data_IF_274433347626
#
_entry.id   IF_274433347626
#
_cell.length_a   1.000
_cell.length_b   1.000
_cell.length_c   1.000
_cell.angle_alpha   90.00
_cell.angle_beta   90.00
_cell.angle_gamma   90.00
#
_symmetry.space_group_name_H-M   'P 1'
#
loop_
_entity.id
_entity.type
_entity.pdbx_description
1 polymer ?
#
# COMPACT_ATOMS: atom_id res chain seq x y z
N UNK A 1 17.57 59.91 12.52
CA UNK A 1 17.58 59.10 11.43
C UNK A 1 17.43 57.65 12.47
N UNK A 2 15.90 57.23 12.55
CA UNK A 2 15.96 55.66 12.79
C UNK A 2 15.14 54.62 12.00
N UNK A 3 15.93 53.50 11.62
CA UNK A 3 14.98 52.42 10.51
C UNK A 3 14.44 51.70 11.81
N UNK A 4 13.31 51.16 11.95
CA UNK A 4 12.75 49.89 12.52
C UNK A 4 12.51 49.42 11.21
N UNK A 5 13.73 48.31 11.53
CA UNK A 5 13.24 47.25 10.60
C UNK A 5 12.99 45.92 11.50
N UNK A 6 11.52 45.65 10.67
CA UNK A 6 10.58 44.54 11.52
C UNK A 6 11.00 43.35 10.59
N UNK A 7 11.87 42.94 11.18
CA UNK A 7 11.42 40.96 10.51
C UNK A 7 10.64 40.09 10.85
N UNK A 8 9.93 39.61 10.08
CA UNK A 8 8.80 39.10 9.92
C UNK A 8 9.35 37.47 10.56
N UNK A 9 9.81 36.48 11.23
CA UNK A 9 9.67 35.67 11.12
C UNK A 9 8.78 34.40 10.87
N UNK A 10 8.82 33.81 9.61
CA UNK A 10 7.68 32.84 10.13
C UNK A 10 7.91 31.42 10.09
N UNK A 11 8.08 31.24 11.31
CA UNK A 11 8.08 30.07 12.09
C UNK A 11 7.10 29.04 11.63
N UNK A 12 7.41 28.14 10.79
CA UNK A 12 6.82 26.67 9.90
C UNK A 12 6.39 26.07 11.33
N UNK A 13 5.78 25.42 12.06
CA UNK A 13 5.44 24.71 13.41
C UNK A 13 5.41 23.15 12.44
N UNK A 14 6.30 22.55 12.81
CA UNK A 14 5.90 21.03 12.38
C UNK A 14 5.59 20.87 13.96
N UNK A 15 4.39 20.51 13.83
CA UNK A 15 3.39 19.95 15.00
C UNK A 15 3.47 18.13 14.80
N UNK A 16 3.91 17.61 15.32
CA UNK A 16 3.54 16.30 15.85
C UNK A 16 1.98 15.85 15.45
N UNK A 17 1.56 15.16 14.36
CA UNK A 17 0.57 14.67 14.04
C UNK A 17 -0.12 13.87 15.71
N UNK A 18 -0.29 13.86 16.28
CA UNK A 18 -1.07 13.00 17.59
C UNK A 18 -2.47 12.32 17.09
N UNK A 19 -1.77 11.35 16.69
CA UNK A 19 -3.19 10.30 16.70
C UNK A 19 -3.81 10.08 17.68
N UNK A 20 -5.30 10.51 17.79
CA UNK A 20 -5.93 10.25 19.25
C UNK A 20 -6.30 8.84 19.10
N UNK A 21 -6.47 8.11 20.55
CA UNK A 21 -6.24 7.03 21.02
C UNK A 21 -8.31 6.30 20.30
N UNK A 22 -8.91 7.18 19.79
CA UNK A 22 -10.46 7.09 19.57
C UNK A 22 -9.79 6.39 17.92
N UNK A 23 -9.28 7.45 17.42
CA UNK A 23 -9.18 7.34 15.99
C UNK A 23 -8.84 5.51 15.77
N UNK A 24 -7.61 4.99 16.34
CA UNK A 24 -6.96 3.78 16.95
C UNK A 24 -7.85 2.68 16.36
N UNK A 25 -9.25 2.84 17.60
CA UNK A 25 -9.64 1.96 17.94
C UNK A 25 -10.93 1.78 16.74
N UNK A 26 -11.31 2.78 16.32
CA UNK A 26 -12.34 2.99 14.60
C UNK A 26 -11.33 1.96 13.75
N UNK A 27 -10.12 2.22 13.70
CA UNK A 27 -9.99 1.13 12.19
C UNK A 27 -9.82 -0.11 12.78
N UNK A 28 -9.25 -0.46 14.42
CA UNK A 28 -9.72 -1.99 14.53
C UNK A 28 -11.30 -2.62 14.52
N UNK A 29 -12.10 -1.63 13.84
CA UNK A 29 -13.35 -1.44 13.97
C UNK A 29 -13.49 -2.07 12.09
N UNK A 30 -12.78 -1.44 11.66
CA UNK A 30 -12.55 -1.60 10.32
C UNK A 30 -11.75 -2.65 9.95
N UNK A 31 -11.35 -3.43 10.80
CA UNK A 31 -10.25 -4.59 10.17
C UNK A 31 -8.88 -4.51 9.99
N UNK A 32 -8.57 -3.02 10.57
CA UNK A 32 -7.12 -3.14 10.48
C UNK A 32 -6.53 -3.49 11.40
N UNK A 33 -5.47 -4.07 11.28
CA UNK A 33 -4.33 -5.01 12.75
C UNK A 33 -2.93 -4.55 12.27
N UNK A 34 -2.06 -4.75 13.26
CA UNK A 34 -0.88 -4.78 13.04
C UNK A 34 -0.13 -5.78 13.19
N UNK A 35 0.62 -6.37 12.36
CA UNK A 35 1.79 -7.07 12.44
C UNK A 35 2.74 -7.22 13.11
N UNK A 36 3.14 -7.97 14.13
CA UNK A 36 3.27 -8.59 14.99
C UNK A 36 4.92 -9.43 14.15
N UNK A 37 4.99 -10.10 13.86
CA UNK A 37 5.56 -10.76 13.70
C UNK A 37 6.89 -10.30 12.21
N UNK A 38 8.60 -10.71 12.20
CA UNK A 38 9.39 -10.24 11.02
C UNK A 38 9.48 -11.69 10.18
N UNK A 39 8.99 -11.70 8.95
CA UNK A 39 9.52 -12.70 7.79
C UNK A 39 7.86 -13.01 6.99
N UNK A 40 8.88 -13.83 6.00
CA UNK A 40 7.79 -13.73 4.56
C UNK A 40 6.29 -14.05 4.65
N UNK A 41 5.79 -13.67 5.60
CA UNK A 41 4.59 -14.53 6.22
C UNK A 41 3.36 -14.07 6.10
N UNK A 42 3.28 -13.28 4.75
CA UNK A 42 1.79 -12.64 4.39
C UNK A 42 2.04 -13.75 2.57
N UNK A 43 1.46 -14.42 1.90
CA UNK A 43 1.71 -15.69 1.11
C UNK A 43 0.52 -15.28 0.01
N UNK A 44 0.27 -15.60 -1.42
CA UNK A 44 -0.48 -16.03 -2.77
C UNK A 44 -1.85 -16.69 -2.17
N UNK A 45 -1.50 -17.85 -1.45
CA UNK A 45 -2.33 -19.24 -1.05
C UNK A 45 -1.84 -19.19 0.68
N UNK A 46 -2.68 -20.11 1.05
CA UNK A 46 -2.83 -20.81 2.59
C UNK A 46 -1.68 -21.93 2.72
N UNK A 47 -1.51 -22.80 1.40
CA UNK A 47 -0.38 -23.77 1.77
C UNK A 47 0.98 -23.15 1.41
N UNK A 48 1.10 -22.00 0.57
CA UNK A 48 2.74 -21.94 0.59
C UNK A 48 2.73 -20.89 2.09
N UNK A 49 2.09 -20.38 2.85
CA UNK A 49 2.12 -19.73 4.34
C UNK A 49 2.45 -20.75 5.03
N UNK A 50 1.11 -22.22 5.19
CA UNK A 50 2.09 -23.57 5.63
C UNK A 50 2.85 -24.20 5.52
N UNK A 51 3.44 -23.93 4.40
CA UNK A 51 4.74 -24.64 4.36
C UNK A 51 6.07 -23.79 5.01
N UNK A 52 6.17 -22.12 4.57
CA UNK A 52 7.35 -21.62 4.56
C UNK A 52 7.06 -21.65 6.09
N UNK A 53 6.24 -21.95 6.83
CA UNK A 53 6.12 -21.48 8.39
C UNK A 53 6.58 -22.83 8.85
N UNK A 54 6.22 -24.07 8.44
CA UNK A 54 6.70 -25.24 8.92
C UNK A 54 7.80 -25.55 8.63
N UNK A 55 8.80 -25.04 7.61
CA UNK A 55 9.60 -25.90 7.03
C UNK A 55 10.53 -24.68 6.51
N UNK A 56 10.93 -24.03 7.33
CA UNK A 56 11.74 -22.78 7.35
C UNK A 56 13.38 -22.96 6.64
N UNK A 57 13.69 -22.18 5.14
CA UNK A 57 14.86 -22.58 4.97
C UNK A 57 15.51 -20.94 4.33
N UNK A 58 16.27 -21.06 4.02
CA UNK A 58 16.83 -19.13 3.08
C UNK A 58 16.47 -19.75 2.02
N UNK A 59 17.05 -20.76 1.48
CA UNK A 59 16.65 -21.26 0.16
C UNK A 59 15.40 -21.21 -0.54
N UNK A 60 14.14 -21.52 0.26
CA UNK A 60 12.93 -21.74 0.13
C UNK A 60 12.46 -19.97 -0.05
N UNK A 61 12.63 -19.34 0.92
CA UNK A 61 12.34 -18.18 1.16
C UNK A 61 12.50 -17.21 0.26
N UNK A 62 13.91 -16.83 -0.18
CA UNK A 62 14.58 -16.58 -0.97
C UNK A 62 13.97 -16.70 -2.15
N UNK A 63 13.85 -17.74 -2.78
CA UNK A 63 12.73 -18.18 -4.04
C UNK A 63 11.50 -17.68 -4.28
N UNK A 64 11.05 -18.04 -2.65
CA UNK A 64 9.21 -17.58 -2.53
C UNK A 64 8.90 -15.87 -2.39
N UNK A 65 9.77 -15.38 -2.22
CA UNK A 65 10.19 -13.38 -1.95
C UNK A 65 10.35 -13.40 -3.76
N UNK A 66 11.42 -13.85 -4.26
CA UNK A 66 12.09 -13.64 -5.61
C UNK A 66 10.89 -13.91 -6.56
N UNK A 67 10.15 -15.07 -6.45
CA UNK A 67 8.92 -15.62 -7.33
C UNK A 67 7.80 -14.64 -6.90
N UNK A 68 7.55 -13.69 -5.60
CA UNK A 68 6.08 -13.06 -5.50
C UNK A 68 5.26 -13.21 -4.93
N UNK A 69 5.53 -15.10 -4.28
CA UNK A 69 4.78 -15.89 -3.62
C UNK A 69 4.67 -15.30 -2.35
N UNK A 70 5.73 -15.02 -1.28
CA UNK A 70 5.36 -14.34 -0.12
C UNK A 70 6.04 -12.64 -0.04
N UNK A 71 5.39 -12.25 0.80
CA UNK A 71 6.12 -10.56 1.06
C UNK A 71 5.96 -10.51 2.37
N UNK A 72 7.00 -9.93 3.00
CA UNK A 72 7.45 -9.84 4.47
C UNK A 72 6.37 -8.78 5.07
N UNK A 73 6.11 -9.92 6.47
CA UNK A 73 5.28 -8.68 7.63
C UNK A 73 6.57 -8.34 8.49
N UNK A 74 6.14 -6.85 8.70
CA UNK A 74 7.26 -6.27 9.74
C UNK A 74 6.93 -5.61 10.77
N UNK A 75 7.12 -5.76 11.74
CA UNK A 75 6.20 -5.45 13.15
C UNK A 75 5.86 -4.24 12.94
N UNK A 76 4.65 -4.07 13.52
CA UNK A 76 4.09 -2.27 13.34
C UNK A 76 3.42 -2.03 12.06
N UNK A 77 3.98 -3.07 10.47
CA UNK A 77 3.04 -2.92 9.66
C UNK A 77 1.61 -2.65 9.84
N UNK A 78 0.52 -2.00 8.94
CA UNK A 78 -0.52 -1.68 9.66
C UNK A 78 -0.80 -2.87 7.74
N UNK A 79 -2.19 -3.64 8.23
CA UNK A 79 -3.20 -4.92 7.28
C UNK A 79 -4.43 -4.29 7.49
N UNK A 80 -4.93 -4.90 5.97
CA UNK A 80 -6.55 -4.81 6.52
C UNK A 80 -7.11 -5.91 6.45
N UNK A 81 -7.75 -6.95 6.96
CA UNK A 81 -8.71 -7.86 7.21
C UNK A 81 -9.51 -7.94 6.28
N UNK A 82 -9.39 -8.62 5.18
CA UNK A 82 -10.62 -8.74 4.22
C UNK A 82 -11.48 -9.84 4.22
N UNK A 83 -10.81 -10.94 4.99
CA UNK A 83 -11.53 -12.13 4.87
C UNK A 83 -11.02 -12.81 6.65
N UNK A 84 -11.72 -13.80 7.31
CA UNK A 84 -10.92 -13.83 8.38
C UNK A 84 -11.67 -15.77 8.51
N UNK A 85 -10.70 -16.46 8.19
CA UNK A 85 -10.62 -18.31 8.88
C UNK A 85 -10.59 -18.48 9.60
N UNK A 86 -11.54 -18.77 10.56
CA UNK A 86 -10.94 -19.49 12.22
C UNK A 86 -10.89 -20.71 12.19
N UNK A 87 -11.27 -21.62 10.97
CA UNK A 87 -11.14 -22.91 11.33
C UNK A 87 -9.43 -22.98 10.77
N UNK A 88 -8.34 -22.55 10.34
CA UNK A 88 -7.48 -22.77 9.57
C UNK A 88 -6.56 -21.41 10.79
N UNK A 89 -7.24 -21.02 11.04
CA UNK A 89 -6.72 -19.36 12.22
C UNK A 89 -5.76 -18.79 11.11
N UNK A 90 -6.12 -18.73 9.94
CA UNK A 90 -5.61 -17.74 9.06
C UNK A 90 -6.47 -16.73 8.67
N UNK A 91 -6.22 -15.16 7.95
CA UNK A 91 -6.91 -14.36 7.44
C UNK A 91 -6.44 -14.02 6.26
N UNK A 92 -7.18 -13.48 5.36
CA UNK A 92 -6.83 -12.78 4.07
C UNK A 92 -6.72 -11.47 4.18
N UNK A 93 -5.67 -10.85 3.60
CA UNK A 93 -5.49 -9.48 4.16
C UNK A 93 -4.96 -8.53 2.82
N UNK A 94 -5.13 -7.29 3.11
CA UNK A 94 -4.58 -6.38 2.09
C UNK A 94 -3.63 -5.63 2.78
N UNK A 95 -2.44 -5.41 1.82
CA UNK A 95 -1.10 -5.12 2.80
C UNK A 95 -0.62 -4.07 1.56
N UNK A 96 -0.08 -2.95 2.12
CA UNK A 96 0.23 -1.49 1.21
C UNK A 96 1.56 -1.89 -0.14
N UNK A 97 1.00 -1.28 -1.02
CA UNK A 97 1.98 -1.63 -2.24
C UNK A 97 1.23 -2.60 -2.82
N UNK A 98 0.52 -3.66 -2.43
CA UNK A 98 0.39 -5.17 -2.90
C UNK A 98 -0.76 -5.33 -3.18
N UNK A 99 -1.73 -5.24 -4.81
CA UNK A 99 -2.75 -4.79 -5.57
C UNK A 99 -3.70 -6.02 -5.07
N UNK A 100 -3.07 -7.38 -4.59
CA UNK A 100 -4.09 -8.38 -4.22
C UNK A 100 -4.27 -8.42 -2.96
N UNK A 101 -5.00 -9.46 -2.46
CA UNK A 101 -5.05 -9.69 -1.26
C UNK A 101 -3.98 -11.06 -0.75
N UNK A 102 -3.31 -11.36 0.21
CA UNK A 102 -2.64 -12.56 0.62
C UNK A 102 -2.90 -12.87 1.81
N UNK A 103 -2.65 -13.94 2.13
CA UNK A 103 -2.99 -15.15 3.05
C UNK A 103 -2.05 -15.07 4.48
N UNK A 104 -2.41 -14.70 5.35
CA UNK A 104 -0.89 -14.79 6.47
C UNK A 104 -2.19 -14.89 8.10
N UNK A 105 -1.07 -15.75 9.11
CA UNK A 105 -1.74 -16.38 10.34
C UNK A 105 -2.67 -15.15 11.29
N UNK A 106 -3.57 -15.58 11.23
CA UNK A 106 -4.44 -14.52 12.72
C UNK A 106 -3.05 -14.19 13.53
N UNK A 107 -2.57 -15.10 14.33
CA UNK A 107 -1.88 -14.70 15.48
C UNK A 107 -0.87 -13.67 15.15
N UNK A 108 -0.13 -13.36 14.25
CA UNK A 108 0.67 -12.95 13.38
C UNK A 108 0.00 -11.44 13.38
N UNK A 109 -0.62 -11.12 13.71
CA UNK A 109 -1.71 -10.29 13.17
C UNK A 109 -2.13 -9.48 15.05
N UNK A 110 -2.30 -8.04 15.72
CA UNK A 110 -2.77 -7.63 16.71
C UNK A 110 -3.55 -6.56 16.14
N UNK A 111 -4.99 -6.05 17.16
CA UNK A 111 -6.02 -5.02 17.26
C UNK A 111 -4.70 -3.83 18.19
N UNK A 112 -3.43 -4.28 18.97
CA UNK A 112 -3.05 -3.11 19.58
C UNK A 112 -2.18 -2.53 18.70
N UNK A 113 -1.86 -1.24 18.78
CA UNK A 113 -0.98 -0.46 17.64
C UNK A 113 0.42 -0.66 17.94
N UNK A 114 1.16 -1.13 17.21
CA UNK A 114 2.25 -1.32 17.18
C UNK A 114 2.93 -0.32 16.47
N UNK A 115 4.36 0.43 16.85
CA UNK A 115 5.35 1.21 16.80
C UNK A 115 6.47 0.58 15.38
N UNK A 116 6.46 1.16 13.99
CA UNK A 116 7.15 0.22 13.04
C UNK A 116 8.42 0.70 13.07
N UNK A 117 9.76 0.80 12.37
CA UNK A 117 11.14 0.69 12.70
C UNK A 117 11.82 2.14 12.60
N UNK A 118 10.35 3.14 12.43
CA UNK A 118 10.57 4.53 12.21
C UNK A 118 10.25 4.64 13.36
N UNK A 119 9.29 4.29 14.49
CA UNK A 119 8.88 4.92 15.68
C UNK A 119 7.38 5.45 15.23
N UNK A 120 6.44 4.84 14.16
CA UNK A 120 5.46 5.85 13.57
C UNK A 120 4.51 4.69 14.47
N UNK A 121 3.21 5.11 14.41
CA UNK A 121 2.14 4.01 14.30
C UNK A 121 1.31 4.36 12.80
N UNK A 122 1.68 2.77 12.56
CA UNK A 122 1.27 2.86 10.62
C UNK A 122 -0.65 3.05 10.71
N UNK A 123 -1.17 3.92 9.83
CA UNK A 123 -2.48 4.26 9.50
C UNK A 123 -2.15 3.96 7.97
N UNK A 124 -4.20 3.83 7.52
CA UNK A 124 -3.84 3.41 6.29
C UNK A 124 -2.86 4.45 4.93
N UNK A 125 -3.20 5.59 5.48
CA UNK A 125 -2.66 6.60 5.01
C UNK A 125 -1.18 6.58 4.51
N UNK A 126 -0.50 6.08 5.58
CA UNK A 126 1.20 5.93 5.83
C UNK A 126 1.32 4.50 5.17
N UNK A 127 0.87 3.71 5.58
CA UNK A 127 0.93 2.50 5.00
C UNK A 127 0.56 1.72 3.69
N UNK A 128 0.17 3.66 3.07
CA UNK A 128 -0.57 3.10 1.55
C UNK A 128 -1.30 2.21 1.27
N UNK A 129 -2.29 1.87 2.30
CA UNK A 129 -3.33 1.57 2.09
C UNK A 129 -4.70 2.26 1.41
N UNK A 130 -4.92 2.39 0.10
CA UNK A 130 -5.93 3.21 -0.79
C UNK A 130 -7.25 2.27 0.02
N UNK A 131 -7.58 3.95 0.62
CA UNK A 131 -9.33 3.35 0.74
C UNK A 131 -9.83 3.29 -0.38
N UNK A 132 -10.60 2.24 0.06
CA UNK A 132 -11.70 1.84 -1.28
C UNK A 132 -12.55 3.09 -1.96
N UNK A 133 -13.09 3.63 -0.64
CA UNK A 133 -13.68 5.10 -0.98
C UNK A 133 -12.63 6.83 -1.58
N UNK A 134 -11.25 6.31 -1.17
CA UNK A 134 -10.41 7.38 -1.97
C UNK A 134 -10.08 7.30 -3.54
N UNK A 135 -10.61 5.48 -3.97
CA UNK A 135 -10.58 5.35 -5.29
C UNK A 135 -12.26 5.71 -6.06
N UNK A 136 -12.91 5.97 -5.07
CA UNK A 136 -14.02 7.15 -5.71
C UNK A 136 -13.71 8.33 -6.07
N UNK A 137 -12.81 9.27 -4.71
CA UNK A 137 -12.81 10.45 -5.12
C UNK A 137 -11.88 10.99 -5.87
N UNK A 138 -11.21 9.88 -6.86
CA UNK A 138 -9.85 10.39 -8.11
C UNK A 138 -11.40 10.77 -9.05
N UNK A 139 -12.42 11.98 -9.02
CA UNK A 139 -12.30 12.48 -10.31
C UNK A 139 -11.20 12.51 -10.92
N UNK A 140 -11.32 12.15 -12.14
CA UNK A 140 -9.94 12.29 -13.05
C UNK A 140 -11.17 13.82 -13.42
N UNK A 141 -10.32 15.15 -13.49
CA UNK A 141 -10.48 16.33 -14.21
C UNK A 141 -11.11 16.06 -15.50
N UNK A 142 -12.62 16.27 -16.02
CA UNK A 142 -12.74 16.23 -17.49
C UNK A 142 -11.94 16.71 -17.78
N UNK A 143 -10.78 16.44 -18.68
CA UNK A 143 -10.57 17.09 -19.36
C UNK A 143 -10.96 17.09 -21.12
N UNK A 144 -11.60 18.25 -20.91
CA UNK A 144 -12.67 18.51 -22.33
C UNK A 144 -11.72 18.44 -23.55
N UNK A 145 -11.59 17.71 -23.82
CA UNK A 145 -10.92 16.99 -25.11
C UNK A 145 -11.98 17.19 -26.06
N UNK A 146 -12.54 18.43 -26.27
CA UNK A 146 -13.43 18.40 -27.10
C UNK A 146 -13.27 17.75 -28.92
N UNK A 147 -13.92 16.91 -29.07
CA UNK A 147 -13.31 15.65 -30.27
C UNK A 147 -14.28 16.49 -31.18
N UNK A 148 -14.10 17.94 -32.26
CA UNK A 148 -14.44 17.74 -33.83
C UNK A 148 -14.22 17.55 -34.13
N UNK A 149 -15.04 16.60 -35.23
CA UNK A 149 -14.68 15.67 -35.92
C UNK A 149 -13.70 16.52 -37.29
N UNK A 150 -12.67 16.32 -37.30
CA UNK A 150 -11.64 16.80 -38.80
C UNK A 150 -11.60 16.11 -39.65
N UNK A 151 -12.28 16.36 -41.13
CA UNK A 151 -12.28 15.71 -42.33
C UNK A 151 -10.93 15.26 -43.17
N UNK A 152 -10.85 13.98 -42.94
CA UNK A 152 -10.28 12.95 -43.68
C UNK A 152 -9.45 13.94 -44.71
N UNK A 153 -7.82 13.97 -45.31
CA UNK A 153 -7.42 14.41 -46.20
C UNK A 153 -6.13 13.42 -46.77
N UNK A 154 -6.48 12.25 -47.35
CA UNK A 154 -5.03 11.53 -47.33
C UNK A 154 -4.30 12.60 -47.97
N UNK A 155 -2.96 12.01 -48.69
CA UNK A 155 -1.98 12.09 -49.22
C UNK A 155 -1.23 10.57 -49.58
N UNK A 156 -1.38 10.09 -50.97
CA UNK A 156 -0.81 8.73 -51.39
C UNK A 156 0.36 8.79 -50.61
N UNK A 157 1.47 7.56 -50.81
CA UNK A 157 2.58 7.00 -50.74
C UNK A 157 2.93 6.91 -52.34
N UNK A 158 4.30 7.73 -52.49
CA UNK A 158 4.63 7.66 -54.00
C UNK A 158 6.45 6.80 -53.19
N UNK A 159 7.22 5.58 -53.27
CA UNK A 159 8.41 5.11 -52.99
C UNK A 159 9.15 5.29 -54.70
N UNK A 160 10.11 5.97 -54.66
CA UNK A 160 11.10 6.20 -55.75
C UNK A 160 12.22 4.14 -55.86
N UNK A 161 11.32 3.96 -56.74
CA UNK A 161 12.82 2.54 -57.28
C UNK A 161 14.18 2.77 -57.45
N UNK A 162 15.37 2.31 -57.14
CA UNK A 162 15.93 2.22 -57.28
C UNK A 162 16.30 1.84 -59.09
N UNK A 163 17.78 2.56 -59.57
CA UNK A 163 17.81 2.23 -61.24
C UNK A 163 19.16 1.97 -61.13
N UNK A 164 19.95 1.10 -61.59
CA UNK A 164 21.20 0.63 -62.60
C UNK A 164 21.08 1.28 -63.93
#
# INVERSE_FOLDING_TARGET
>A
MKFVSIFLFVTVLNLPISIRADDLTHLVDEGYRWATVNGPYACVNEDTLRHITSDHTDATELRMVENGDAFYLIPGTLVQIVNDDPTSGMSEILLGGITRPLWTYTRFLTADPIHDTYGIIETPQTAGLIDPDDAKRIKIPDSGMSSDPQPSTTPQSSRPGEKN
#
